data_IF_562897914565
#
_entry.id   IF_562897914565
#
_cell.length_a   1.000
_cell.length_b   1.000
_cell.length_c   1.000
_cell.angle_alpha   90.00
_cell.angle_beta   90.00
_cell.angle_gamma   90.00
#
_symmetry.space_group_name_H-M   'P 1'
#
loop_
_entity.id
_entity.type
_entity.pdbx_description
1 polymer ?
#
# COMPACT_ATOMS: atom_id res chain seq x y z
N UNK A 1 -9.36 -0.04 -19.14
CA UNK A 1 -9.27 -1.09 -18.35
C UNK A 1 -10.42 -1.61 -18.35
N UNK A 2 -11.72 -2.02 -18.82
CA UNK A 2 -12.52 -2.77 -18.74
C UNK A 2 -12.48 -3.70 -19.83
N UNK A 3 -12.11 -3.14 -21.23
CA UNK A 3 -11.54 -3.86 -22.11
C UNK A 3 -10.44 -4.76 -22.12
N UNK A 4 -9.27 -4.75 -21.49
CA UNK A 4 -7.87 -5.10 -21.30
C UNK A 4 -8.68 -6.11 -20.48
N UNK A 5 -9.20 -5.89 -19.14
CA UNK A 5 -9.66 -6.84 -18.27
C UNK A 5 -10.46 -7.72 -18.84
N UNK A 6 -11.66 -7.84 -19.59
CA UNK A 6 -12.77 -8.17 -20.39
C UNK A 6 -11.62 -9.66 -21.19
N UNK A 7 -10.72 -9.00 -22.06
CA UNK A 7 -9.72 -9.93 -23.23
C UNK A 7 -9.25 -10.43 -22.28
N UNK A 8 -8.47 -10.82 -21.45
CA UNK A 8 -7.29 -11.14 -20.19
C UNK A 8 -8.21 -12.47 -19.58
N UNK A 9 -9.79 -12.03 -19.21
CA UNK A 9 -10.76 -13.52 -18.33
C UNK A 9 -11.04 -13.81 -19.51
N UNK A 10 -11.36 -13.18 -20.78
CA UNK A 10 -12.13 -14.20 -21.80
C UNK A 10 -11.12 -15.32 -22.59
N UNK A 11 -9.58 -14.78 -22.85
CA UNK A 11 -8.99 -15.85 -23.27
C UNK A 11 -8.12 -16.74 -21.81
N UNK A 12 -8.20 -16.58 -21.03
CA UNK A 12 -7.76 -17.13 -19.28
C UNK A 12 -8.62 -18.25 -19.42
N UNK A 13 -9.95 -17.95 -19.64
CA UNK A 13 -11.39 -18.95 -19.54
C UNK A 13 -11.37 -19.48 -20.87
N UNK A 14 -10.96 -19.19 -21.93
CA UNK A 14 -11.02 -19.80 -22.82
C UNK A 14 -9.89 -21.02 -23.22
N UNK A 15 -8.85 -20.60 -22.43
CA UNK A 15 -7.28 -21.42 -22.58
C UNK A 15 -7.29 -22.21 -21.52
N UNK A 16 -7.56 -22.38 -20.56
CA UNK A 16 -8.34 -23.14 -19.58
C UNK A 16 -9.71 -24.63 -19.91
N UNK A 17 -10.30 -24.08 -20.59
CA UNK A 17 -11.22 -24.86 -20.76
C UNK A 17 -10.60 -25.67 -22.22
N UNK A 18 -9.97 -25.24 -23.24
CA UNK A 18 -9.46 -25.94 -24.24
C UNK A 18 -8.41 -27.06 -23.57
N UNK A 19 -7.94 -27.09 -22.03
CA UNK A 19 -7.05 -27.76 -21.69
C UNK A 19 -7.87 -29.32 -20.62
N UNK A 20 -8.75 -28.18 -19.91
CA UNK A 20 -9.84 -29.09 -19.29
C UNK A 20 -10.18 -30.12 -20.06
N UNK A 21 -10.70 -30.50 -21.33
CA UNK A 21 -10.72 -30.93 -22.58
C UNK A 21 -10.07 -32.34 -22.67
N UNK A 22 -8.62 -31.84 -22.59
CA UNK A 22 -7.38 -32.79 -23.20
C UNK A 22 -7.08 -33.69 -21.52
N UNK A 23 -7.69 -33.48 -20.55
CA UNK A 23 -7.40 -34.53 -19.46
C UNK A 23 -5.99 -34.20 -18.74
N UNK A 24 -5.20 -33.01 -18.72
CA UNK A 24 -4.34 -32.91 -18.41
C UNK A 24 -4.66 -32.13 -16.86
N UNK A 25 -4.48 -32.81 -14.96
CA UNK A 25 -4.79 -32.32 -14.19
C UNK A 25 -4.05 -30.83 -14.01
N UNK A 26 -4.54 -29.76 -13.24
CA UNK A 26 -4.47 -28.62 -13.41
C UNK A 26 -2.97 -28.04 -13.12
N UNK A 27 -2.58 -28.65 -12.18
CA UNK A 27 -1.01 -27.86 -11.96
C UNK A 27 0.03 -28.05 -13.09
N UNK A 28 0.08 -29.25 -13.55
CA UNK A 28 1.04 -29.47 -14.64
C UNK A 28 -0.07 -29.03 -15.80
N UNK A 29 -0.93 -29.03 -16.04
CA UNK A 29 -1.21 -27.95 -17.35
C UNK A 29 -0.77 -26.28 -17.01
N UNK A 30 -1.51 -25.76 -15.94
CA UNK A 30 -0.76 -24.52 -15.68
C UNK A 30 0.85 -24.10 -15.85
N UNK A 31 1.63 -25.18 -15.18
CA UNK A 31 3.05 -25.25 -15.11
C UNK A 31 3.60 -24.94 -16.86
N UNK A 32 2.99 -26.07 -17.44
CA UNK A 32 3.72 -26.38 -19.03
C UNK A 32 3.04 -25.45 -20.05
N UNK A 33 1.99 -24.18 -19.31
CA UNK A 33 1.15 -23.53 -20.57
C UNK A 33 2.15 -22.34 -19.89
N UNK A 34 2.71 -21.95 -18.92
CA UNK A 34 3.03 -20.93 -18.37
C UNK A 34 5.13 -21.21 -19.15
N UNK A 35 5.23 -22.39 -19.41
CA UNK A 35 6.76 -22.09 -19.52
C UNK A 35 6.62 -22.99 -20.88
N UNK A 36 5.88 -22.82 -21.54
CA UNK A 36 5.85 -23.45 -23.28
C UNK A 36 5.68 -21.75 -24.18
N UNK A 37 4.73 -20.93 -23.67
CA UNK A 37 4.12 -19.93 -24.58
C UNK A 37 4.52 -18.82 -23.59
N UNK A 38 5.80 -18.65 -23.25
CA UNK A 38 6.24 -17.77 -21.69
C UNK A 38 5.79 -16.45 -22.18
N UNK A 39 6.57 -15.90 -23.75
CA UNK A 39 6.49 -14.55 -23.70
C UNK A 39 4.93 -13.80 -24.06
N UNK A 40 3.89 -14.99 -24.33
CA UNK A 40 2.48 -14.80 -24.46
C UNK A 40 1.82 -14.41 -23.08
N UNK A 41 1.46 -15.19 -22.51
CA UNK A 41 1.16 -15.36 -20.63
C UNK A 41 2.05 -14.59 -19.75
N UNK A 42 3.43 -14.33 -20.38
CA UNK A 42 4.12 -13.13 -19.55
C UNK A 42 3.66 -11.83 -19.80
N UNK A 43 3.66 -11.52 -20.98
CA UNK A 43 2.88 -10.51 -21.60
C UNK A 43 1.62 -10.01 -21.12
N UNK A 44 0.54 -11.18 -20.79
CA UNK A 44 -0.27 -10.69 -20.29
C UNK A 44 -0.51 -10.57 -19.09
N UNK A 45 0.18 -11.29 -17.88
CA UNK A 45 0.70 -10.81 -16.49
C UNK A 45 1.23 -9.48 -16.61
N UNK A 46 1.94 -9.00 -17.01
CA UNK A 46 2.54 -7.70 -17.71
C UNK A 46 1.44 -6.85 -17.44
N UNK A 47 0.30 -7.19 -18.57
CA UNK A 47 -1.13 -5.72 -19.08
C UNK A 47 -1.90 -5.88 -17.42
N UNK A 48 -1.92 -7.62 -17.38
CA UNK A 48 -3.14 -6.96 -16.02
C UNK A 48 -2.26 -6.92 -14.26
N UNK A 49 -0.82 -6.78 -14.51
CA UNK A 49 -0.24 -5.81 -13.74
C UNK A 49 -0.38 -4.53 -13.63
N UNK A 50 -0.02 -4.12 -14.64
CA UNK A 50 -0.44 -2.50 -15.41
C UNK A 50 -1.88 -2.08 -14.51
N UNK A 51 -3.03 -3.04 -15.32
CA UNK A 51 -4.21 -2.42 -14.90
C UNK A 51 -4.46 -2.76 -13.25
N UNK A 52 -3.66 -3.37 -12.46
CA UNK A 52 -3.52 -3.58 -10.96
C UNK A 52 -3.13 -2.38 -10.51
N UNK A 53 -2.00 -1.93 -11.14
CA UNK A 53 -1.30 -0.65 -10.72
C UNK A 53 -2.62 0.42 -10.93
N UNK A 54 -2.82 0.78 -11.83
CA UNK A 54 -3.65 1.77 -12.43
C UNK A 54 -5.06 1.89 -11.34
N UNK A 55 -5.76 0.77 -11.03
CA UNK A 55 -6.53 0.73 -10.15
C UNK A 55 -6.15 0.73 -8.85
N UNK A 56 -4.61 0.36 -8.34
CA UNK A 56 -4.19 1.06 -6.75
C UNK A 56 -4.39 2.19 -6.89
N UNK A 57 -3.56 3.30 -8.08
CA UNK A 57 -3.35 4.92 -8.21
C UNK A 57 -4.92 5.38 -7.91
N UNK A 58 -5.55 4.71 -8.70
CA UNK A 58 -6.47 5.59 -9.21
C UNK A 58 -7.79 5.69 -7.99
N UNK A 59 -7.34 4.59 -7.29
CA UNK A 59 -8.59 3.89 -6.08
C UNK A 59 -8.08 4.83 -4.69
N UNK A 60 -6.36 4.85 -4.59
CA UNK A 60 -6.02 5.52 -3.71
C UNK A 60 -6.26 7.05 -3.60
N UNK A 61 -6.48 7.72 -4.45
CA UNK A 61 -6.41 9.00 -4.96
C UNK A 61 -8.09 9.23 -4.76
N UNK A 62 -9.00 8.41 -5.48
CA UNK A 62 -10.35 8.54 -4.89
C UNK A 62 -11.15 8.60 -3.97
N UNK A 63 -10.41 7.51 -2.66
CA UNK A 63 -10.82 7.54 -1.90
C UNK A 63 -10.00 7.77 -0.70
N UNK A 64 -9.06 8.69 -1.25
CA UNK A 64 -8.39 9.12 0.17
C UNK A 64 -9.16 9.97 1.17
N UNK A 65 -9.10 10.05 2.34
CA UNK A 65 -9.92 10.96 2.94
C UNK A 65 -8.45 11.40 3.77
N UNK A 66 -8.54 12.93 4.13
CA UNK A 66 -7.72 13.29 5.36
C UNK A 66 -8.47 14.31 6.10
N UNK A 67 -7.61 14.53 7.24
CA UNK A 67 -8.49 15.85 8.49
C UNK A 67 -7.19 16.62 9.15
N UNK A 68 -6.77 17.41 9.43
CA UNK A 68 -6.33 17.94 10.30
C UNK A 68 -6.92 19.04 11.22
N UNK A 69 -6.33 18.77 12.42
CA UNK A 69 -7.27 18.43 13.43
C UNK A 69 -5.97 18.73 14.72
N UNK A 70 -6.67 19.63 15.81
CA UNK A 70 -5.78 19.81 16.55
C UNK A 70 -6.14 19.58 18.09
N UNK A 71 -5.65 18.61 18.88
CA UNK A 71 -6.30 17.50 19.97
C UNK A 71 -5.66 18.22 21.06
N UNK A 72 -6.24 18.31 21.88
CA UNK A 72 -5.76 18.47 23.78
C UNK A 72 -5.00 16.88 24.18
N UNK A 73 -4.49 16.92 25.24
CA UNK A 73 -4.31 15.70 25.74
C UNK A 73 -5.37 14.85 26.04
N UNK A 74 -5.44 13.19 25.83
CA UNK A 74 -7.02 13.06 26.02
C UNK A 74 -8.23 13.08 25.10
N UNK A 75 -7.86 13.83 24.25
CA UNK A 75 -8.89 14.25 23.30
C UNK A 75 -8.90 13.26 22.02
N UNK A 76 -9.71 13.18 21.49
CA UNK A 76 -9.90 12.23 20.27
C UNK A 76 -10.53 12.69 18.77
N UNK A 77 -10.03 12.13 17.44
CA UNK A 77 -10.63 12.57 16.54
C UNK A 77 -11.02 11.54 15.69
N UNK A 78 -11.92 11.44 14.86
CA UNK A 78 -12.75 9.89 14.49
C UNK A 78 -12.85 10.28 12.75
N UNK A 79 -12.23 9.26 12.09
CA UNK A 79 -11.80 9.46 10.29
C UNK A 79 -11.72 8.01 9.96
N UNK A 80 -13.08 8.15 8.98
CA UNK A 80 -13.38 6.92 8.31
C UNK A 80 -13.36 5.31 9.15
N UNK A 81 -13.65 5.74 10.24
CA UNK A 81 -14.27 4.69 11.09
C UNK A 81 -12.56 4.33 12.29
N UNK A 82 -11.50 4.89 11.97
CA UNK A 82 -10.58 5.57 12.81
C UNK A 82 -10.46 6.30 13.94
N UNK A 83 -10.73 5.76 15.05
CA UNK A 83 -10.36 6.90 16.45
C UNK A 83 -8.98 7.19 16.69
N UNK A 84 -8.37 8.77 16.95
CA UNK A 84 -7.13 8.59 17.05
C UNK A 84 -7.44 9.46 18.35
N UNK A 85 -6.77 9.06 19.30
CA UNK A 85 -6.40 9.48 20.65
C UNK A 85 -5.05 10.18 20.75
N UNK A 86 -5.00 11.14 21.13
CA UNK A 86 -3.62 11.83 21.50
C UNK A 86 -3.65 11.43 23.07
N UNK A 87 -2.49 11.16 23.11
CA UNK A 87 -1.75 10.62 24.74
C UNK A 87 -0.92 11.16 25.13
N UNK A 88 -0.16 12.00 24.01
CA UNK A 88 0.83 13.14 24.71
C UNK A 88 2.34 13.27 23.79
N UNK A 89 3.20 14.50 23.94
CA UNK A 89 4.03 14.89 23.53
C UNK A 89 5.21 14.48 24.34
N UNK A 90 6.40 13.41 23.46
CA UNK A 90 7.69 13.18 24.15
C UNK A 90 8.93 14.18 23.80
N UNK A 91 9.56 15.03 24.16
CA UNK A 91 10.82 15.96 23.68
C UNK A 91 11.84 14.71 23.76
N UNK A 92 12.88 14.42 23.00
CA UNK A 92 13.94 13.85 23.69
C UNK A 92 15.39 14.57 22.83
N UNK A 93 16.36 14.82 23.21
CA UNK A 93 17.72 15.53 22.04
C UNK A 93 18.53 14.41 22.16
N UNK A 94 18.29 14.31 20.59
CA UNK A 94 19.64 13.54 20.53
C UNK A 94 21.21 13.91 19.56
N UNK A 95 21.70 13.37 19.71
CA UNK A 95 22.98 14.16 18.73
C UNK A 95 23.38 14.61 18.23
N UNK A 96 22.58 14.72 17.39
CA UNK A 96 22.76 15.39 15.98
C UNK A 96 21.57 16.14 15.61
N UNK A 97 20.15 15.93 16.41
CA UNK A 97 18.80 16.83 16.73
C UNK A 97 18.17 16.97 17.69
N UNK A 98 17.26 18.00 17.94
CA UNK A 98 16.57 17.80 18.67
C UNK A 98 15.15 17.50 18.09
N UNK A 99 14.47 16.35 19.35
CA UNK A 99 13.14 15.48 18.74
C UNK A 99 11.71 15.37 19.19
N UNK A 100 10.84 15.98 18.62
CA UNK A 100 9.60 15.73 19.52
C UNK A 100 9.28 15.08 19.15
N UNK A 101 8.28 13.87 19.60
CA UNK A 101 7.32 12.45 19.52
C UNK A 101 6.08 12.99 20.14
N UNK A 102 5.17 12.84 19.08
CA UNK A 102 3.66 13.00 19.86
C UNK A 102 3.29 11.17 19.56
N UNK A 103 2.69 10.76 21.13
CA UNK A 103 1.88 9.33 21.11
C UNK A 103 0.19 9.01 20.70
N UNK A 104 0.27 8.26 19.67
CA UNK A 104 -1.40 8.51 19.30
C UNK A 104 -2.33 7.04 19.59
N UNK A 105 -2.71 6.76 20.82
CA UNK A 105 -3.90 5.54 20.26
C UNK A 105 -4.64 5.30 19.24
N UNK A 106 -4.61 4.56 18.26
CA UNK A 106 -5.36 4.05 17.22
C UNK A 106 -6.52 3.05 17.51
N UNK A 107 -7.98 3.29 17.51
CA UNK A 107 -8.30 2.08 17.39
C UNK A 107 -9.77 2.19 16.12
N UNK A 108 -10.05 1.17 16.34
CA UNK A 108 -10.91 0.69 15.00
C UNK A 108 -11.80 -0.70 14.91
N UNK A 109 -13.24 -0.56 14.28
CA UNK A 109 -13.90 -1.73 15.08
C UNK A 109 -13.49 -2.94 14.47
N UNK A 110 -12.77 -3.21 13.68
CA UNK A 110 -12.31 -4.23 12.82
C UNK A 110 -10.97 -4.67 12.67
N UNK A 111 -10.13 -3.76 13.50
CA UNK A 111 -8.65 -4.19 13.63
C UNK A 111 -8.33 -4.09 14.70
N UNK A 112 -7.08 -4.61 15.26
CA UNK A 112 -6.46 -4.54 16.76
C UNK A 112 -6.27 -3.06 16.75
N UNK A 113 -6.16 -2.49 17.63
CA UNK A 113 -5.33 -1.43 17.96
C UNK A 113 -3.88 -1.08 18.01
N UNK A 114 -3.63 -0.34 17.68
CA UNK A 114 -1.88 0.18 17.65
C UNK A 114 -1.54 1.91 17.92
N UNK A 115 -0.74 1.78 18.52
CA UNK A 115 0.23 3.01 19.18
C UNK A 115 1.10 3.62 17.77
N UNK A 116 0.59 5.06 17.57
CA UNK A 116 1.46 5.49 16.33
C UNK A 116 2.41 6.67 16.85
N UNK A 117 3.79 6.80 16.58
CA UNK A 117 4.63 7.71 17.39
C UNK A 117 5.14 8.63 15.79
N UNK A 118 4.45 9.38 15.26
CA UNK A 118 4.52 10.32 14.34
C UNK A 118 5.59 11.65 15.33
N UNK A 119 7.21 12.07 14.22
CA UNK A 119 7.82 13.23 14.88
C UNK A 119 8.26 14.44 14.48
N UNK A 120 8.77 14.79 14.92
CA UNK A 120 9.23 16.28 14.07
C UNK A 120 10.85 16.13 14.68
N UNK A 121 11.44 16.62 13.82
CA UNK A 121 12.85 16.66 13.99
C UNK A 121 13.43 18.02 13.50
N UNK A 122 14.34 18.88 15.02
CA UNK A 122 14.84 20.33 14.67
C UNK A 122 16.41 20.15 14.55
N UNK A 123 17.10 19.96 13.22
CA UNK A 123 18.10 20.06 12.52
C UNK A 123 18.77 21.34 13.29
N UNK A 124 20.08 21.35 13.59
CA UNK A 124 20.68 22.72 13.64
C UNK A 124 21.19 24.08 12.47
N UNK A 125 21.25 22.97 11.46
CA UNK A 125 21.82 23.33 10.10
C UNK A 125 20.32 23.91 9.35
N UNK A 126 19.05 23.33 9.67
CA UNK A 126 17.97 23.15 9.11
C UNK A 126 17.19 24.31 9.75
N UNK A 127 16.76 25.41 8.44
CA UNK A 127 15.93 26.25 8.90
C UNK A 127 13.95 25.74 9.17
N UNK A 128 14.13 24.80 8.37
CA UNK A 128 12.77 23.80 8.75
C UNK A 128 12.25 22.87 9.57
N UNK A 129 12.04 22.19 10.33
CA UNK A 129 12.11 21.09 11.27
C UNK A 129 11.37 19.93 9.78
N UNK A 130 12.26 18.68 10.05
CA UNK A 130 11.66 17.62 9.26
C UNK A 130 10.58 16.56 9.92
N UNK A 131 9.40 16.57 9.71
CA UNK A 131 8.49 15.69 10.08
C UNK A 131 8.59 14.22 9.52
N UNK A 132 8.61 13.12 10.80
CA UNK A 132 8.54 11.74 10.36
C UNK A 132 7.10 11.37 10.81
N UNK A 133 6.69 10.68 9.25
CA UNK A 133 5.28 10.30 9.42
C UNK A 133 5.46 8.67 9.44
N UNK A 134 4.48 8.61 10.81
CA UNK A 134 4.14 7.09 11.26
C UNK A 134 2.62 6.56 10.28
N UNK A 135 3.07 5.43 9.94
CA UNK A 135 1.86 4.71 9.39
C UNK A 135 1.37 3.46 9.65
N UNK A 136 0.57 2.69 9.38
CA UNK A 136 -0.30 1.57 9.73
C UNK A 136 -0.29 0.94 8.06
N UNK A 137 0.18 0.17 7.81
CA UNK A 137 -0.29 -0.69 6.33
C UNK A 137 -1.08 -1.78 6.69
N UNK A 138 -2.13 -1.82 5.81
CA UNK A 138 -3.16 -2.79 5.72
C UNK A 138 -3.43 -3.42 4.37
N UNK A 139 -4.36 -3.59 4.24
CA UNK A 139 -4.82 -4.91 3.15
C UNK A 139 -5.81 -4.18 2.17
N UNK A 140 -6.45 -3.05 3.03
CA UNK A 140 -7.22 -2.45 2.51
C UNK A 140 -6.87 -1.17 2.54
N UNK A 141 -6.76 -0.64 3.68
CA UNK A 141 -6.80 0.69 4.27
C UNK A 141 -5.07 1.61 4.65
N UNK A 142 -4.71 2.27 4.38
CA UNK A 142 -3.34 2.22 4.86
C UNK A 142 -3.70 3.80 6.05
N UNK A 143 -3.15 4.24 7.39
CA UNK A 143 -3.63 5.06 7.98
C UNK A 143 -2.07 5.85 8.31
N UNK A 144 -2.22 7.22 7.60
CA UNK A 144 -1.10 7.88 7.86
C UNK A 144 -1.21 9.36 8.76
N UNK A 145 -0.05 9.20 9.81
CA UNK A 145 -0.20 9.96 11.14
C UNK A 145 1.04 11.22 11.05
N UNK A 146 0.81 12.75 10.49
CA UNK A 146 1.44 13.57 10.89
C UNK A 146 1.82 14.46 11.82
N UNK A 147 2.77 14.58 12.44
CA UNK A 147 2.64 15.57 13.30
C UNK A 147 2.91 16.92 12.96
N UNK A 148 1.76 18.21 13.29
CA UNK A 148 1.97 19.24 12.74
C UNK A 148 2.42 20.04 13.97
N UNK A 149 1.93 21.23 14.07
CA UNK A 149 2.26 22.21 15.41
C UNK A 149 1.98 21.97 16.82
N UNK A 150 2.46 21.94 17.49
CA UNK A 150 2.40 21.56 18.82
C UNK A 150 2.71 22.70 19.90
N UNK A 151 1.92 22.76 20.72
CA UNK A 151 2.08 23.29 22.06
C UNK A 151 3.17 23.35 23.16
N UNK A 152 4.37 24.76 23.52
CA UNK A 152 5.22 24.40 24.36
C UNK A 152 5.15 23.33 25.59
N UNK A 153 3.81 23.53 26.47
CA UNK A 153 3.51 22.79 27.66
C UNK A 153 3.01 21.40 27.04
N UNK A 154 3.12 21.03 25.95
CA UNK A 154 2.46 19.55 25.07
C UNK A 154 0.97 19.35 25.45
N UNK A 155 0.37 20.37 25.80
CA UNK A 155 -1.44 20.08 25.73
C UNK A 155 -1.87 19.68 25.03
N UNK A 156 -1.10 20.61 23.91
CA UNK A 156 -2.32 20.27 22.57
C UNK A 156 -1.11 19.67 21.20
N UNK A 157 -1.83 19.06 20.22
CA UNK A 157 -1.19 18.36 18.86
C UNK A 157 -1.58 18.97 18.01
N UNK A 158 -1.54 19.44 16.86
CA UNK A 158 -1.80 19.45 15.54
C UNK A 158 -1.64 18.54 14.55
N UNK A 159 -2.07 17.37 14.08
CA UNK A 159 -2.04 16.31 13.56
C UNK A 159 -2.80 16.47 12.26
N UNK A 160 -1.89 16.10 11.20
CA UNK A 160 -2.47 15.34 9.78
C UNK A 160 -2.96 14.05 9.91
N UNK A 161 -4.36 13.35 9.84
CA UNK A 161 -4.58 11.93 9.88
C UNK A 161 -5.12 12.01 7.83
N UNK A 162 -4.52 11.40 7.68
CA UNK A 162 -5.07 10.44 6.15
C UNK A 162 -5.12 8.99 5.92
N UNK A 163 -6.13 8.43 5.27
CA UNK A 163 -6.74 7.28 5.23
C UNK A 163 -6.77 7.00 3.78
N UNK A 164 -5.68 6.55 3.12
CA UNK A 164 -5.53 5.86 2.16
C UNK A 164 -6.01 4.94 1.96
N UNK A 165 -6.42 3.76 0.79
CA UNK A 165 -7.40 2.75 0.46
C UNK A 165 -6.42 2.55 -1.22
N UNK A 166 -6.26 0.97 -0.87
CA UNK A 166 -6.14 0.35 -2.11
C UNK A 166 -4.34 0.81 -2.46
N UNK A 167 -3.52 1.42 -1.74
CA UNK A 167 -2.50 1.43 -1.72
C UNK A 167 -1.58 0.31 -2.43
N UNK A 168 -1.60 -1.06 -1.18
CA UNK A 168 -0.98 -2.34 -1.16
C UNK A 168 -1.12 -2.90 -2.25
N UNK A 169 -1.95 -2.55 -3.32
CA UNK A 169 -2.72 -2.76 -4.85
C UNK A 169 -1.98 -2.71 -5.77
N UNK A 170 -1.54 -1.30 -5.50
CA UNK A 170 0.17 -0.88 -6.43
C UNK A 170 0.99 -1.85 -5.93
N UNK A 171 1.57 -2.20 -4.56
CA UNK A 171 2.46 -3.49 -5.06
C UNK A 171 2.23 -4.42 -5.49
N UNK A 172 0.74 -5.25 -5.17
CA UNK A 172 0.43 -6.42 -5.69
C UNK A 172 0.52 -5.97 -7.16
N UNK A 173 0.32 -5.23 -7.93
CA UNK A 173 0.70 -5.14 -9.17
C UNK A 173 1.82 -4.66 -9.77
N UNK A 174 3.13 -4.34 -8.97
CA UNK A 174 3.85 -4.50 -9.03
C UNK A 174 4.61 -5.89 -9.33
N UNK A 175 4.42 -6.11 -8.41
CA UNK A 175 5.15 -7.82 -8.13
C UNK A 175 4.57 -8.68 -9.37
N UNK A 176 2.73 -8.57 -9.45
CA UNK A 176 2.47 -9.38 -11.27
C UNK A 176 3.34 -8.93 -11.84
N UNK A 177 3.54 -7.43 -12.26
CA UNK A 177 4.07 -6.97 -13.65
C UNK A 177 5.50 -7.59 -13.18
N UNK A 178 5.94 -7.52 -12.57
CA UNK A 178 7.66 -7.85 -12.67
C UNK A 178 7.74 -9.45 -12.67
N UNK A 179 6.89 -10.69 -12.25
CA UNK A 179 6.93 -11.86 -12.41
C UNK A 179 6.60 -12.42 -13.82
N UNK A 180 5.42 -11.32 -14.70
CA UNK A 180 5.14 -11.73 -16.51
C UNK A 180 6.30 -11.33 -16.87
N UNK A 181 6.93 -10.38 -16.51
CA UNK A 181 8.56 -9.58 -16.82
C UNK A 181 9.59 -10.71 -16.79
N UNK A 182 9.71 -11.43 -15.94
CA UNK A 182 10.41 -12.55 -15.49
C UNK A 182 10.04 -13.79 -16.75
N UNK A 183 8.75 -13.94 -16.40
CA UNK A 183 8.29 -15.20 -17.23
C UNK A 183 8.49 -14.74 -18.83
N UNK A 184 8.17 -14.03 -19.65
CA UNK A 184 8.45 -13.41 -20.31
C UNK A 184 9.66 -13.36 -20.85
N UNK A 185 10.72 -13.12 -20.10
CA UNK A 185 12.47 -13.55 -20.44
C UNK A 185 12.62 -14.69 -20.30
N UNK A 186 11.94 -15.81 -19.79
CA UNK A 186 12.69 -17.15 -19.98
C UNK A 186 12.37 -17.62 -21.42
N UNK A 187 13.59 -18.45 -21.87
CA UNK A 187 13.66 -18.96 -23.28
C UNK A 187 13.15 -19.67 -23.03
N UNK A 188 11.90 -19.98 -24.26
CA UNK A 188 11.22 -20.74 -24.62
C UNK A 188 12.06 -21.97 -25.03
N UNK A 189 11.93 -23.22 -24.53
CA UNK A 189 13.09 -24.38 -24.99
C UNK A 189 12.44 -24.84 -26.24
N UNK A 190 13.27 -24.99 -27.01
CA UNK A 190 13.66 -24.90 -28.55
C UNK A 190 13.34 -26.59 -28.22
N UNK A 191 11.79 -27.33 -29.13
CA UNK A 191 12.30 -28.60 -29.78
C UNK A 191 13.67 -28.57 -30.67
N UNK A 192 14.22 -29.44 -30.04
CA UNK A 192 15.63 -29.75 -31.17
C UNK A 192 14.14 -30.50 -31.75
N UNK A 193 14.01 -30.43 -33.38
CA UNK A 193 13.74 -31.78 -34.37
C UNK A 193 14.48 -32.86 -34.53
#
# INVERSE_FOLDING_TARGET
VVFVTATITVDLVRATRARLRIGERFPGALGGLLLRHNRRYGGFAVHLGILVVALGVTGSQAWSVQTETTLRRGEHTDLAGYRVRFDGLAASEESNHFKVTGTFTIDHAHAAGAVLHPAKKFYPQEQSPIAYVDYRLGLREDVYLVLGDFARDGSQATIRLQVNRLVSWIWIGGLILTLGTVLALVPERRRTA
#
